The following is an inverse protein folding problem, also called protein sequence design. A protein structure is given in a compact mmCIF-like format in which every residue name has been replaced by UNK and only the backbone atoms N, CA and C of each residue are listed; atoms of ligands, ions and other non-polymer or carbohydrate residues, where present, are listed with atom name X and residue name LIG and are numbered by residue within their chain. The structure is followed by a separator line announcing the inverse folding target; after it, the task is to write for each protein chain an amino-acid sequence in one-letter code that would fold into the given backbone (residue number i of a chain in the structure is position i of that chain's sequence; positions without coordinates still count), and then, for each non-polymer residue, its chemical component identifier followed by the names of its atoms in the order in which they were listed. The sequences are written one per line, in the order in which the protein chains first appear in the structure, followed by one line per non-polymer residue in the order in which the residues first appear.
data_IF_616039282134
#
_entry.id   IF_616039282134
#
_cell.length_a   1.000
_cell.length_b   1.000
_cell.length_c   1.000
_cell.angle_alpha   90.00
_cell.angle_beta   90.00
_cell.angle_gamma   90.00
#
_symmetry.space_group_name_H-M   'P 1'
#
loop_
_entity.id
_entity.type
_entity.pdbx_description
1 polymer ?
#
# COMPACT_ATOMS: atom_id res chain seq x y z
N UNK A 1 15.64 8.51 -17.24
CA UNK A 1 16.83 8.84 -16.28
C UNK A 1 17.92 8.67 -16.36
N UNK A 2 17.45 7.00 -16.17
CA UNK A 2 18.86 6.07 -15.38
C UNK A 2 19.39 5.54 -17.16
N UNK A 3 18.24 5.04 -18.17
CA UNK A 3 18.90 4.79 -19.28
C UNK A 3 19.75 5.68 -19.96
N UNK A 4 19.37 7.20 -20.12
CA UNK A 4 19.65 8.54 -20.16
C UNK A 4 21.51 8.30 -20.02
N UNK A 5 21.41 8.57 -18.48
CA UNK A 5 22.92 8.61 -17.54
C UNK A 5 23.63 7.15 -18.45
N UNK A 6 22.91 6.03 -18.57
CA UNK A 6 23.73 5.02 -19.25
C UNK A 6 24.04 5.45 -20.33
N UNK A 7 23.63 6.02 -21.71
CA UNK A 7 23.99 6.51 -22.52
C UNK A 7 24.79 7.27 -22.76
N UNK A 8 24.72 8.08 -21.57
CA UNK A 8 25.86 9.52 -21.48
C UNK A 8 27.21 8.75 -21.13
N UNK A 9 27.06 8.35 -19.85
CA UNK A 9 28.23 7.36 -19.49
C UNK A 9 29.37 6.52 -20.45
N UNK A 10 28.47 6.19 -21.51
CA UNK A 10 28.89 5.27 -22.35
C UNK A 10 29.31 6.32 -23.45
N UNK A 11 28.88 7.26 -23.55
CA UNK A 11 29.78 8.65 -24.92
C UNK A 11 31.12 9.06 -23.87
N UNK A 12 30.68 8.91 -22.30
CA UNK A 12 32.08 9.75 -21.48
C UNK A 12 33.07 8.40 -21.80
N UNK A 13 32.59 7.55 -21.35
CA UNK A 13 33.68 6.32 -21.39
C UNK A 13 34.90 6.04 -22.73
N UNK A 14 34.45 6.77 -23.54
CA UNK A 14 35.45 6.58 -25.11
C UNK A 14 36.55 7.36 -24.48
N UNK A 15 37.86 6.60 -24.90
CA UNK A 15 39.27 7.13 -24.50
C UNK A 15 39.40 8.38 -25.64
N UNK A 16 39.03 8.78 -26.77
CA UNK A 16 39.18 9.84 -27.63
C UNK A 16 39.05 11.17 -26.86
N UNK A 17 37.83 11.28 -25.59
CA UNK A 17 37.26 12.31 -25.47
C UNK A 17 38.04 13.48 -24.76
N UNK A 18 38.49 14.54 -25.21
CA UNK A 18 38.83 15.67 -24.17
C UNK A 18 38.44 15.40 -22.46
N UNK A 19 39.23 15.80 -21.86
CA UNK A 19 38.74 16.16 -20.25
C UNK A 19 36.83 16.63 -20.50
N UNK A 20 37.45 18.22 -20.44
CA UNK A 20 36.78 18.77 -20.96
C UNK A 20 35.02 18.57 -21.61
N UNK A 21 35.18 17.84 -22.35
CA UNK A 21 34.00 17.27 -23.10
C UNK A 21 33.45 16.07 -22.29
N UNK A 22 34.29 15.36 -21.33
CA UNK A 22 34.10 14.78 -20.54
C UNK A 22 33.29 15.26 -19.10
N UNK A 23 33.97 16.08 -18.74
CA UNK A 23 32.98 16.93 -18.22
C UNK A 23 31.79 17.21 -18.28
N UNK A 24 31.48 18.04 -19.79
CA UNK A 24 30.08 18.13 -19.91
C UNK A 24 29.26 17.41 -19.76
N UNK A 25 29.70 15.92 -20.11
CA UNK A 25 29.07 14.91 -20.28
C UNK A 25 28.78 14.45 -18.59
N UNK A 26 29.53 14.80 -17.49
CA UNK A 26 29.50 14.44 -16.18
C UNK A 26 28.42 15.28 -15.88
N UNK A 27 28.18 16.54 -15.82
CA UNK A 27 27.78 17.57 -15.67
C UNK A 27 26.00 17.34 -15.96
N UNK A 28 25.45 16.37 -16.80
CA UNK A 28 24.74 16.11 -17.68
C UNK A 28 23.92 14.96 -16.77
N UNK A 29 25.03 14.49 -16.29
CA UNK A 29 24.97 12.80 -16.09
C UNK A 29 24.65 13.55 -14.33
N UNK A 30 24.97 14.47 -13.37
CA UNK A 30 24.64 15.07 -12.33
C UNK A 30 23.17 15.71 -12.69
N UNK A 31 22.92 16.56 -13.39
CA UNK A 31 21.90 17.12 -13.36
C UNK A 31 20.24 15.92 -13.68
N UNK A 32 20.65 14.57 -14.70
CA UNK A 32 19.69 13.52 -14.30
C UNK A 32 19.68 13.06 -13.54
N UNK A 33 20.55 12.70 -12.28
CA UNK A 33 21.00 12.19 -10.93
C UNK A 33 20.00 13.00 -9.96
N UNK A 34 20.14 14.76 -10.17
CA UNK A 34 18.94 15.55 -9.51
C UNK A 34 17.44 15.67 -9.42
N UNK A 35 17.57 15.13 -10.63
CA UNK A 35 16.45 14.93 -11.46
C UNK A 35 15.21 13.54 -10.77
N UNK A 36 16.32 12.37 -10.58
CA UNK A 36 15.91 11.81 -9.88
C UNK A 36 15.42 11.79 -8.79
N UNK A 37 16.31 12.62 -7.63
CA UNK A 37 15.86 12.65 -6.24
C UNK A 37 14.64 13.99 -6.70
N UNK A 38 14.28 14.62 -7.49
CA UNK A 38 13.40 15.46 -7.18
C UNK A 38 11.89 14.85 -7.50
N UNK A 39 11.86 14.10 -8.55
CA UNK A 39 11.34 12.92 -8.48
C UNK A 39 10.68 12.10 -7.96
N UNK A 40 12.18 11.39 -7.02
CA UNK A 40 11.24 10.52 -6.00
C UNK A 40 10.67 11.56 -4.95
N UNK A 41 10.98 12.84 -4.47
CA UNK A 41 10.76 13.33 -3.50
C UNK A 41 9.10 14.11 -3.78
N UNK A 42 9.03 14.47 -5.60
CA UNK A 42 7.76 15.09 -5.86
C UNK A 42 6.60 13.89 -5.92
N UNK A 43 6.67 12.71 -5.59
CA UNK A 43 5.82 11.60 -6.09
C UNK A 43 5.42 11.01 -4.16
N UNK A 44 4.23 12.28 -4.57
CA UNK A 44 3.16 11.71 -3.07
C UNK A 44 2.30 11.64 -2.77
N UNK A 45 1.29 10.71 -2.53
CA UNK A 45 0.12 10.68 -1.93
C UNK A 45 -0.33 11.07 -0.58
N UNK A 46 -1.42 12.01 -0.35
CA UNK A 46 -1.82 12.63 0.45
C UNK A 46 -0.71 13.36 1.16
N UNK A 47 -0.04 13.75 1.15
CA UNK A 47 1.08 14.91 1.04
C UNK A 47 1.82 13.96 1.94
N UNK A 48 2.17 12.28 1.84
CA UNK A 48 2.93 11.42 2.47
C UNK A 48 4.06 11.37 0.81
N UNK A 49 5.20 11.09 0.82
CA UNK A 49 6.36 11.38 0.34
C UNK A 49 6.23 9.26 0.37
N UNK A 50 6.53 8.84 -0.99
CA UNK A 50 5.77 7.65 -1.59
C UNK A 50 7.51 6.61 -1.81
N UNK A 51 8.07 7.70 -2.79
CA UNK A 51 9.65 7.11 -2.63
C UNK A 51 10.97 7.75 -1.78
N UNK A 52 10.88 8.92 -1.51
CA UNK A 52 11.57 9.74 -0.99
C UNK A 52 12.51 9.06 0.15
N UNK A 53 12.03 7.83 0.79
CA UNK A 53 12.44 7.26 2.05
C UNK A 53 12.98 7.65 3.17
N UNK A 54 12.00 9.17 3.26
CA UNK A 54 12.58 10.32 4.35
C UNK A 54 11.46 9.78 5.75
N UNK A 55 11.60 8.51 5.96
CA UNK A 55 11.09 7.41 6.65
C UNK A 55 12.39 6.25 7.55
N UNK A 56 13.19 7.35 8.27
CA UNK A 56 14.66 7.00 8.90
C UNK A 56 15.36 5.47 8.72
N UNK A 57 14.35 4.65 7.88
CA UNK A 57 15.24 2.81 7.60
C UNK A 57 15.46 2.77 5.90
N UNK A 58 15.35 4.17 5.29
CA UNK A 58 15.41 3.94 3.52
C UNK A 58 13.73 3.28 3.02
N UNK A 59 13.07 2.48 3.77
CA UNK A 59 11.94 1.73 3.06
C UNK A 59 10.73 2.29 4.01
N UNK A 60 10.08 2.43 3.37
CA UNK A 60 8.49 3.40 3.61
C UNK A 60 8.05 1.92 4.09
N UNK A 61 7.44 2.00 4.91
CA UNK A 61 6.53 0.99 5.55
C UNK A 61 4.70 1.12 5.37
N UNK A 62 4.25 1.07 4.46
CA UNK A 62 2.45 0.92 4.82
C UNK A 62 1.72 -0.43 5.09
N UNK A 63 1.26 -0.24 6.34
CA UNK A 63 0.09 -0.86 7.23
C UNK A 63 -1.07 -0.75 6.68
N UNK A 64 -1.97 -1.54 5.64
CA UNK A 64 -3.46 -1.60 5.36
C UNK A 64 -4.28 -2.59 6.28
N UNK A 65 -5.06 -2.09 6.81
CA UNK A 65 -6.39 -3.24 7.13
C UNK A 65 -7.52 -3.89 6.06
N UNK A 66 -6.99 -5.13 6.08
CA UNK A 66 -7.57 -5.54 5.09
C UNK A 66 -8.58 -6.99 5.77
N UNK A 67 -9.12 -6.98 6.79
CA UNK A 67 -10.11 -7.37 7.39
C UNK A 67 -10.67 -6.78 8.37
N UNK A 68 -11.49 -7.54 9.43
CA UNK A 68 -11.94 -6.82 10.50
C UNK A 68 -11.40 -7.82 11.71
N UNK A 69 -10.46 -8.14 11.78
CA UNK A 69 -9.58 -8.64 13.03
C UNK A 69 -8.58 -7.48 13.31
N UNK A 70 -8.00 -7.28 14.41
CA UNK A 70 -6.34 -6.36 14.47
C UNK A 70 -5.55 -7.02 14.15
N UNK A 71 -5.69 -8.25 13.44
CA UNK A 71 -4.63 -8.57 13.10
C UNK A 71 -4.25 -9.10 11.56
N UNK A 72 -5.63 -8.58 10.98
CA UNK A 72 -5.68 -8.68 9.57
C UNK A 72 -5.17 -7.61 8.79
N UNK A 73 -3.67 -7.58 8.94
CA UNK A 73 -2.97 -5.90 7.99
C UNK A 73 -2.09 -7.05 6.96
N UNK A 74 -2.32 -6.06 6.17
CA UNK A 74 -1.07 -6.36 5.48
C UNK A 74 -0.42 -4.97 4.83
N UNK A 75 1.20 -4.90 5.28
CA UNK A 75 2.46 -4.43 5.18
C UNK A 75 2.79 -4.36 3.94
N UNK A 76 2.99 -3.13 2.97
CA UNK A 76 3.34 -3.26 1.87
C UNK A 76 4.92 -1.96 2.06
N UNK A 77 6.10 -2.39 1.51
CA UNK A 77 7.55 -2.11 1.94
C UNK A 77 7.42 -1.21 0.59
N UNK A 78 7.50 0.16 0.65
CA UNK A 78 7.84 0.83 -0.83
C UNK A 78 9.37 1.16 -0.28
N UNK A 79 10.26 0.79 -1.15
CA UNK A 79 11.79 1.08 -1.62
C UNK A 79 12.03 2.93 -1.58
N UNK A 80 12.62 3.25 -0.89
CA UNK A 80 13.27 5.06 -1.66
C UNK A 80 14.29 4.61 -3.06
N UNK A 81 13.56 5.13 -3.81
CA UNK A 81 14.51 5.41 -5.12
C UNK A 81 14.82 6.80 -5.25
N UNK A 82 15.87 7.04 -4.64
CA UNK A 82 17.12 8.25 -4.31
C UNK A 82 18.03 8.05 -5.19
N UNK A 83 19.04 8.31 -5.38
CA UNK A 83 20.20 8.25 -5.99
C UNK A 83 21.12 7.37 -4.98
N UNK A 84 20.92 7.69 -3.77
CA UNK A 84 21.61 7.32 -2.90
C UNK A 84 21.49 5.97 -2.53
N UNK A 85 20.18 5.71 -2.51
CA UNK A 85 19.62 4.49 -2.35
C UNK A 85 20.17 3.20 -3.57
N UNK A 86 19.85 3.54 -4.96
CA UNK A 86 19.83 3.29 -5.96
C UNK A 86 21.38 2.61 -6.77
N UNK A 87 22.51 3.43 -5.99
CA UNK A 87 23.76 3.31 -6.55
C UNK A 87 24.40 3.45 -5.09
N UNK A 88 24.03 3.00 -3.93
CA UNK A 88 24.87 2.64 -2.32
C UNK A 88 24.10 2.31 -1.34
N UNK A 89 23.59 1.36 -1.99
CA UNK A 89 22.84 0.48 -0.37
C UNK A 89 22.28 1.38 0.55
N UNK A 90 22.23 2.54 0.41
CA UNK A 90 22.04 3.44 1.35
C UNK A 90 23.20 3.82 2.36
N UNK A 91 24.68 3.90 2.16
CA UNK A 91 25.57 4.33 2.96
C UNK A 91 26.37 5.45 1.21
N UNK A 92 26.20 7.07 1.75
CA UNK A 92 27.21 7.57 1.49
C UNK A 92 28.64 7.33 1.01
N UNK A 93 28.95 7.23 -0.25
CA UNK A 93 30.07 7.01 -0.36
C UNK A 93 30.88 6.67 -1.77
N UNK A 94 32.30 6.47 -2.46
CA UNK A 94 32.48 6.90 -3.50
C UNK A 94 32.15 5.79 -4.03
N UNK A 95 31.06 5.90 -5.46
CA UNK A 95 30.96 4.91 -6.00
C UNK A 95 32.33 4.32 -6.91
N UNK A 96 33.30 5.37 -7.40
CA UNK A 96 34.59 5.53 -7.70
C UNK A 96 35.76 6.32 -7.35
N UNK A 97 36.44 6.44 -7.73
CA UNK A 97 37.66 7.35 -7.14
C UNK A 97 37.59 8.67 -7.36
N UNK A 98 36.73 9.06 -8.46
CA UNK A 98 36.32 10.39 -8.95
C UNK A 98 34.68 10.71 -9.19
N UNK A 99 34.03 9.50 -8.59
CA UNK A 99 32.63 9.77 -8.65
C UNK A 99 31.62 9.66 -7.28
N UNK A 100 30.85 10.34 -6.88
CA UNK A 100 30.67 10.32 -5.44
C UNK A 100 29.28 10.61 -5.60
N UNK A 101 28.58 10.03 -4.31
CA UNK A 101 27.37 10.53 -3.94
C UNK A 101 27.58 10.86 -2.50
N UNK A 102 27.61 12.46 -2.66
CA UNK A 102 27.50 12.76 -1.50
C UNK A 102 25.86 12.83 -0.52
N UNK A 103 25.49 12.45 0.64
CA UNK A 103 24.65 12.63 1.47
C UNK A 103 24.05 13.76 1.87
N UNK A 104 22.93 14.39 0.88
CA UNK A 104 22.41 16.05 1.26
C UNK A 104 21.57 15.80 2.62
N UNK A 105 22.68 16.34 3.52
CA UNK A 105 22.25 16.33 5.00
C UNK A 105 21.20 17.08 4.92
N UNK A 106 19.91 16.56 5.36
CA UNK A 106 18.52 17.09 5.64
C UNK A 106 18.59 16.94 7.01
N UNK A 107 19.46 17.16 8.08
CA UNK A 107 19.49 17.40 9.46
C UNK A 107 18.95 16.02 10.33
N UNK A 108 18.25 14.98 9.74
CA UNK A 108 18.00 13.97 10.57
C UNK A 108 17.94 12.54 9.84
N UNK A 109 19.09 12.21 8.73
CA UNK A 109 19.15 11.15 7.83
C UNK A 109 20.27 11.62 6.95
N UNK A 110 21.30 11.08 7.05
CA UNK A 110 22.37 11.27 6.42
C UNK A 110 22.11 9.93 4.55
N UNK A 111 21.58 9.21 4.65
CA UNK A 111 21.09 8.07 3.53
C UNK A 111 19.84 7.79 2.91
N UNK A 112 19.60 9.23 2.35
CA UNK A 112 18.32 9.31 2.01
C UNK A 112 18.29 9.88 0.62
N UNK A 113 19.10 11.12 0.78
CA UNK A 113 19.53 11.86 -0.93
C UNK A 113 21.19 11.87 -0.95
N UNK A 114 21.82 11.49 -2.26
CA UNK A 114 22.99 11.41 -2.95
C UNK A 114 22.74 12.55 -3.89
N UNK A 115 23.65 13.75 -3.38
CA UNK A 115 23.73 14.62 -4.44
C UNK A 115 24.70 13.54 -5.42
N UNK A 116 24.96 13.06 -6.68
CA UNK A 116 25.51 13.03 -7.61
C UNK A 116 26.50 13.51 -7.81
N UNK A 117 28.37 13.72 -7.80
CA UNK A 117 29.03 14.45 -8.40
C UNK A 117 30.46 13.83 -8.75
N UNK A 118 30.55 14.20 -10.19
CA UNK A 118 31.33 13.85 -10.80
C UNK A 118 32.50 14.90 -11.01
N UNK A 119 33.96 14.16 -10.65
CA UNK A 119 34.87 14.98 -10.14
C UNK A 119 35.97 16.14 -11.74
N UNK A 120 36.32 16.57 -11.74
CA UNK A 120 36.92 17.42 -13.18
C UNK A 120 38.29 16.05 -13.60
N UNK A 121 38.30 15.28 -12.51
CA UNK A 121 39.81 14.64 -12.67
C UNK A 121 38.68 13.02 -13.17
N UNK A 122 37.72 12.78 -13.37
CA UNK A 122 37.01 11.59 -14.04
C UNK A 122 37.52 11.15 -15.37
N UNK A 123 37.98 9.70 -15.28
CA UNK A 123 38.84 9.37 -16.33
C UNK A 123 37.64 8.55 -17.03
N UNK A 124 37.69 7.92 -18.51
CA UNK A 124 37.29 6.70 -19.28
C UNK A 124 36.88 5.91 -18.45
N UNK A 125 37.55 5.04 -17.65
CA UNK A 125 37.68 3.92 -16.79
C UNK A 125 36.95 4.28 -15.38
N UNK A 126 36.27 5.52 -14.98
CA UNK A 126 35.36 5.87 -14.11
C UNK A 126 34.06 5.83 -14.59
N UNK A 127 33.65 6.40 -15.91
CA UNK A 127 32.60 5.99 -16.58
C UNK A 127 31.94 4.91 -16.67
N UNK A 128 32.91 4.27 -17.33
CA UNK A 128 33.09 2.53 -17.13
C UNK A 128 32.59 1.70 -16.72
N UNK A 129 32.74 1.89 -15.37
CA UNK A 129 32.60 1.25 -14.24
C UNK A 129 31.10 1.97 -13.60
N UNK A 130 30.91 3.66 -13.74
CA UNK A 130 29.66 4.03 -13.58
C UNK A 130 28.27 3.33 -14.56
N UNK A 131 29.14 2.92 -15.53
CA UNK A 131 27.89 1.92 -16.57
C UNK A 131 27.57 0.88 -15.93
N UNK A 132 28.07 0.32 -14.84
CA UNK A 132 28.10 -0.94 -14.45
C UNK A 132 27.00 -1.05 -13.11
N UNK A 133 27.45 0.14 -12.69
CA UNK A 133 26.73 0.30 -10.99
C UNK A 133 25.18 1.13 -11.74
N UNK A 134 25.18 1.84 -13.08
CA UNK A 134 23.77 2.48 -13.31
C UNK A 134 23.07 1.06 -13.94
N UNK A 135 23.64 -0.20 -13.91
CA UNK A 135 22.79 -1.33 -14.70
C UNK A 135 22.33 -2.07 -13.31
N UNK A 136 23.28 -2.30 -12.52
CA UNK A 136 22.90 -2.52 -11.04
C UNK A 136 21.61 -1.77 -10.64
N UNK A 137 21.71 0.08 -10.44
CA UNK A 137 20.51 0.59 -9.94
C UNK A 137 19.05 0.21 -10.66
N UNK A 138 19.33 -0.13 -12.22
CA UNK A 138 18.53 -0.73 -13.37
C UNK A 138 17.70 -1.74 -12.79
N UNK A 139 18.39 -2.96 -12.27
CA UNK A 139 18.17 -4.21 -11.57
C UNK A 139 17.55 -3.94 -10.72
N UNK A 140 17.85 -3.09 -9.69
CA UNK A 140 16.97 -3.00 -8.23
C UNK A 140 15.63 -2.39 -8.83
N UNK A 141 15.60 -0.83 -9.40
CA UNK A 141 14.62 -0.36 -9.95
C UNK A 141 13.33 -1.74 -10.60
N UNK A 142 14.08 -2.27 -11.46
CA UNK A 142 12.65 -3.66 -11.86
C UNK A 142 12.39 -4.42 -11.13
N UNK A 143 13.23 -4.73 -9.77
CA UNK A 143 13.05 -5.63 -8.62
C UNK A 143 11.99 -4.92 -7.70
N UNK A 144 11.94 -3.67 -7.31
CA UNK A 144 10.95 -2.85 -6.90
C UNK A 144 9.46 -2.80 -7.55
N UNK A 145 9.24 -3.11 -9.20
CA UNK A 145 8.07 -2.87 -9.58
C UNK A 145 8.14 -3.75 -9.77
N UNK A 146 8.51 -5.18 -9.61
CA UNK A 146 8.10 -6.75 -9.59
C UNK A 146 7.03 -6.96 -8.26
N UNK A 147 8.17 -6.10 -6.97
CA UNK A 147 7.52 -6.30 -5.64
C UNK A 147 6.06 -5.76 -5.86
N UNK A 148 6.11 -4.29 -6.33
CA UNK A 148 5.07 -3.61 -6.63
C UNK A 148 3.82 -4.47 -7.35
N UNK A 149 4.06 -5.51 -8.80
CA UNK A 149 2.84 -6.11 -8.94
C UNK A 149 2.36 -6.58 -8.11
N UNK A 150 3.51 -8.00 -7.04
CA UNK A 150 3.13 -9.08 -6.49
C UNK A 150 2.01 -8.11 -5.30
N UNK A 151 2.22 -7.05 -4.93
CA UNK A 151 1.84 -6.23 -3.90
C UNK A 151 0.45 -6.10 -4.63
N UNK A 152 0.30 -5.23 -5.91
CA UNK A 152 -1.24 -5.41 -6.53
C UNK A 152 -2.14 -6.41 -6.63
N UNK A 153 -1.54 -7.77 -6.87
CA UNK A 153 -1.84 -8.87 -7.24
C UNK A 153 -2.67 -9.45 -5.74
N UNK A 154 -1.70 -9.48 -4.72
CA UNK A 154 -1.98 -9.89 -2.99
C UNK A 154 -3.01 -8.43 -2.82
N UNK A 155 -3.77 -7.75 -2.87
CA UNK A 155 -4.31 -6.70 -2.82
C UNK A 155 -6.12 -6.87 -3.43
N UNK A 156 -5.68 -7.15 -5.11
CA UNK A 156 -6.83 -7.80 -5.75
C UNK A 156 -7.33 -9.10 -4.88
N UNK A 157 -6.98 -9.91 -4.99
CA UNK A 157 -7.14 -11.16 -4.01
C UNK A 157 -7.79 -10.62 -2.77
N UNK A 158 -7.40 -9.94 -1.93
CA UNK A 158 -7.94 -10.06 -0.64
C UNK A 158 -9.06 -9.11 -0.50
N UNK A 159 -9.15 -8.28 -2.03
CA UNK A 159 -10.40 -7.38 -1.92
C UNK A 159 -11.62 -8.32 -2.34
N UNK A 160 -11.25 -9.57 -3.27
CA UNK A 160 -12.13 -10.52 -3.75
C UNK A 160 -12.50 -11.30 -2.43
N UNK A 161 -11.47 -11.63 -1.97
CA UNK A 161 -12.07 -12.63 -0.14
C UNK A 161 -13.16 -11.62 0.66
N UNK A 162 -12.98 -10.51 0.68
CA UNK A 162 -13.21 -9.76 1.45
C UNK A 162 -15.24 -9.11 0.51
N UNK A 163 -15.07 -9.10 -0.53
CA UNK A 163 -16.36 -9.81 -0.64
C UNK A 163 -16.99 -10.18 -0.72
N UNK A 164 -16.44 -11.71 -1.03
CA UNK A 164 -17.34 -13.28 -0.41
C UNK A 164 -17.39 -13.42 0.45
N UNK A 165 -16.42 -12.70 1.64
CA UNK A 165 -16.77 -12.76 3.33
C UNK A 165 -18.01 -11.56 3.52
N UNK A 166 -17.76 -10.48 3.00
CA UNK A 166 -18.90 -9.63 3.25
C UNK A 166 -20.83 -10.45 2.54
N UNK A 167 -20.44 -11.19 1.42
CA UNK A 167 -21.75 -11.62 0.98
C UNK A 167 -22.32 -12.58 2.33
N UNK A 168 -21.38 -13.26 2.45
CA UNK A 168 -21.72 -14.44 3.36
C UNK A 168 -22.28 -14.06 4.56
N UNK A 169 -21.63 -12.75 5.30
CA UNK A 169 -22.29 -12.28 6.58
C UNK A 169 -23.21 -11.48 6.07
N UNK A 170 -23.96 -10.79 4.87
CA UNK A 170 -25.33 -11.03 4.22
C UNK A 170 -26.13 -12.04 4.41
N UNK A 171 -25.80 -12.97 3.81
CA UNK A 171 -26.71 -14.32 4.28
C UNK A 171 -26.87 -14.35 5.13
N UNK A 172 -26.14 -15.16 6.00
CA UNK A 172 -25.90 -15.79 7.54
C UNK A 172 -26.96 -14.41 8.63
N UNK A 173 -26.76 -12.97 8.20
CA UNK A 173 -27.69 -11.94 9.20
C UNK A 173 -29.00 -11.92 8.32
N UNK A 174 -29.37 -12.35 7.03
CA UNK A 174 -30.67 -12.39 6.53
C UNK A 174 -31.17 -13.62 6.80
N UNK A 175 -30.44 -14.85 7.45
CA UNK A 175 -30.66 -16.49 7.67
C UNK A 175 -31.59 -16.00 9.31
N UNK A 176 -30.79 -15.56 10.28
CA UNK A 176 -30.99 -14.93 11.32
C UNK A 176 -32.27 -13.99 11.66
N UNK A 177 -32.21 -13.05 10.60
CA UNK A 177 -33.49 -12.44 11.02
C UNK A 177 -34.66 -12.86 10.62
N UNK A 178 -35.21 -13.76 9.31
CA UNK A 178 -35.84 -14.12 8.54
C UNK A 178 -36.05 -15.40 9.73
N UNK A 179 -35.28 -16.15 10.53
CA UNK A 179 -35.53 -17.52 11.75
C UNK A 179 -36.75 -16.63 12.74
N UNK A 180 -36.01 -15.14 13.41
CA UNK A 180 -36.43 -14.61 14.27
C UNK A 180 -37.54 -14.17 13.86
N UNK A 181 -38.22 -13.86 12.52
CA UNK A 181 -39.10 -13.67 12.32
C UNK A 181 -40.64 -14.11 12.07
N UNK A 182 -39.93 -15.49 11.68
CA UNK A 182 -40.77 -16.72 11.46
C UNK A 182 -40.99 -17.08 13.30
N UNK A 183 -40.40 -17.06 13.96
CA UNK A 183 -40.63 -17.24 15.85
C UNK A 183 -41.22 -16.24 16.17
N UNK A 184 -41.17 -14.79 15.51
CA UNK A 184 -42.00 -13.98 16.59
C UNK A 184 -43.45 -14.09 16.20
N UNK A 185 -43.96 -14.24 14.94
CA UNK A 185 -44.90 -14.49 13.83
C UNK A 185 -45.58 -15.92 14.34
N UNK A 186 -44.94 -16.62 14.73
CA UNK A 186 -46.08 -17.72 15.51
C UNK A 186 -46.36 -18.08 16.82
N UNK A 187 -45.27 -17.06 17.43
CA UNK A 187 -45.64 -16.33 19.14
C UNK A 187 -46.83 -15.84 18.72
N UNK A 188 -46.73 -14.84 17.96
CA UNK A 188 -47.93 -13.71 17.66
C UNK A 188 -49.33 -14.64 17.54
N UNK A 189 -49.24 -15.48 16.44
CA UNK A 189 -50.78 -16.15 15.93
C UNK A 189 -50.92 -17.08 17.40
N UNK A 190 -49.87 -18.06 18.08
CA UNK A 190 -50.27 -18.49 19.23
C UNK A 190 -51.23 -17.55 20.44
N UNK A 191 -50.75 -16.26 20.40
CA UNK A 191 -51.10 -15.33 21.78
C UNK A 191 -52.49 -15.15 20.85
N UNK A 192 -52.77 -14.61 19.85
CA UNK A 192 -53.99 -14.66 19.13
C UNK A 192 -55.32 -15.71 19.42
N UNK A 193 -54.48 -16.82 18.91
CA UNK A 193 -55.62 -17.99 19.40
C UNK A 193 -55.83 -18.18 20.89
N UNK A 194 -54.58 -17.85 22.04
CA UNK A 194 -55.26 -17.80 22.90
C UNK A 194 -56.25 -16.38 23.88
N UNK A 195 -55.86 -15.41 23.10
CA UNK A 195 -57.31 -14.30 23.32
C UNK A 195 -58.60 -14.79 22.60
N UNK A 196 -58.40 -15.46 21.56
CA UNK A 196 -59.73 -15.63 21.05
C UNK A 196 -60.25 -16.84 22.06
N UNK A 197 -59.42 -17.48 22.47
CA UNK A 197 -60.35 -19.15 23.04
C UNK A 197 -60.41 -18.25 24.70
N UNK A 198 -59.47 -17.52 25.06
CA UNK A 198 -60.02 -16.76 26.45
C UNK A 198 -61.22 -16.11 26.50
N UNK A 199 -61.30 -14.91 25.39
CA UNK A 199 -62.91 -14.54 25.44
C UNK A 199 -63.91 -15.27 25.19
N UNK A 200 -63.45 -16.55 24.31
CA UNK A 200 -65.02 -17.47 23.99
C UNK A 200 -65.78 -18.08 25.14
N UNK A 201 -64.22 -18.49 26.15
CA UNK A 201 -64.38 -19.43 27.24
C UNK A 201 -64.66 -18.33 28.64
N UNK A 202 -64.91 -16.78 28.56
CA UNK A 202 -65.23 -16.01 29.37
C UNK A 202 -66.86 -15.83 29.13
N UNK A 203 -66.97 -15.83 27.31
CA UNK A 203 -68.46 -15.71 27.26
C UNK A 203 -69.23 -16.34 27.29
N UNK A 204 -68.46 -17.93 27.49
CA UNK A 204 -69.40 -19.60 28.24
C UNK A 204 -69.43 -19.28 29.46
N UNK A 205 -68.93 -18.43 30.29
CA UNK A 205 -68.53 -18.71 31.95
C UNK A 205 -69.43 -17.94 32.24
N UNK A 206 -69.71 -16.71 31.59
CA UNK A 206 -70.83 -15.62 31.77
C UNK A 206 -72.39 -15.68 31.29
N UNK A 207 -72.61 -16.74 30.62
CA UNK A 207 -73.64 -17.51 30.17
C UNK A 207 -74.59 -18.90 31.49
N UNK A 208 -73.42 -19.24 32.41
CA UNK A 208 -73.79 -20.20 33.09
C UNK A 208 -74.34 -19.66 34.72
N UNK A 209 -74.24 -18.55 34.64
CA UNK A 209 -75.10 -17.69 35.71
C UNK A 209 -76.87 -17.23 35.38
N UNK A 210 -76.70 -17.14 33.91
CA UNK A 210 -78.36 -17.01 33.72
C UNK A 210 -79.21 -17.94 33.56
N UNK A 211 -78.19 -19.27 33.27
CA UNK A 211 -79.20 -20.62 33.51
C UNK A 211 -78.93 -21.04 34.77
N UNK A 212 -78.63 -20.62 35.41
CA UNK A 212 -79.06 -21.41 36.89
C UNK A 212 -80.19 -19.95 37.31
N UNK A 213 -80.10 -18.93 36.76
CA UNK A 213 -81.46 -18.00 37.52
C UNK A 213 -82.16 -18.43 36.46
N UNK A 214 -82.60 -19.36 35.16
CA UNK A 214 -83.90 -19.57 34.66
C UNK A 214 -84.30 -20.76 35.11
N UNK A 215 -83.24 -21.54 36.27
CA UNK A 215 -83.87 -22.76 36.95
C UNK A 215 -84.39 -22.67 37.96
N UNK A 216 -83.98 -21.20 38.53
CA UNK A 216 -85.02 -21.08 39.69
C UNK A 216 -85.98 -20.14 39.45
N UNK A 217 -86.72 -20.17 38.56
CA UNK A 217 -87.96 -19.48 38.55
C UNK A 217 -88.75 -20.38 37.72
#
# INVERSE_FOLDING_TARGET
NLIEMKSLATQASNAVLSSTARQNIGDQIEQLGSDINDLAKSTTYNSVSLLDGTNLTGNLSYTFQTGDGTSDTNTVNLPAVSTGQLFNDGSAGTLQTNITISAINNGSDPKVRGEFTIATSATAANFSSLITNIDSAITELNGYMNNLGIVQNTFSTKQSSLLQSINVHFAVKSNAIDADLAKEQSENVRLQILQKTATAALAQANLQPAVILSLLK
#
